data_IF_935252761220
#
_entry.id   IF_935252761220
#
_cell.length_a   1.000
_cell.length_b   1.000
_cell.length_c   1.000
_cell.angle_alpha   90.00
_cell.angle_beta   90.00
_cell.angle_gamma   90.00
#
_symmetry.space_group_name_H-M   'P 1'
#
loop_
_entity.id
_entity.type
_entity.pdbx_description
1 polymer ?
#
# COMPACT_ATOMS: atom_id res chain seq x y z
N UNK A 1 4.56 -7.82 -2.66
CA UNK A 1 3.29 -6.74 -3.29
C UNK A 1 1.59 -7.29 -2.99
N UNK A 2 1.45 -8.35 -3.45
CA UNK A 2 0.42 -9.55 -3.77
C UNK A 2 -0.07 -9.62 -1.77
N UNK A 3 0.87 -9.42 -1.23
CA UNK A 3 -0.38 -9.55 0.00
C UNK A 3 -0.78 -8.35 0.41
N UNK A 4 0.63 -7.18 -0.10
CA UNK A 4 -0.26 -5.78 0.15
C UNK A 4 -1.46 -5.33 -0.11
N UNK A 5 -1.37 -5.63 -1.44
CA UNK A 5 -2.83 -5.19 -2.07
C UNK A 5 -4.11 -5.95 -1.62
N UNK A 6 -3.38 -7.26 -1.08
CA UNK A 6 -5.01 -8.43 -0.43
C UNK A 6 -5.85 -7.35 1.06
N UNK A 7 -4.34 -7.24 1.65
CA UNK A 7 -5.17 -6.82 3.03
C UNK A 7 -5.72 -5.00 2.85
N UNK A 8 -4.79 -3.97 1.83
CA UNK A 8 -5.65 -2.63 1.54
C UNK A 8 -6.56 -2.58 0.67
N UNK A 9 -6.28 -3.32 -0.36
CA UNK A 9 -7.63 -3.01 -1.50
C UNK A 9 -8.53 -4.30 -1.76
N UNK A 10 -8.64 -5.69 -0.80
CA UNK A 10 -9.42 -6.72 -1.38
C UNK A 10 -10.68 -5.97 -1.31
N UNK A 11 -11.96 -6.49 -2.43
CA UNK A 11 -13.11 -5.67 -2.46
C UNK A 11 -13.09 -4.55 -3.25
N UNK A 12 -12.02 -4.06 -3.48
CA UNK A 12 -11.94 -2.98 -4.27
C UNK A 12 -11.79 -3.32 -5.52
N UNK A 13 -12.42 -2.46 -6.95
CA UNK A 13 -12.30 -2.63 -7.93
C UNK A 13 -10.86 -2.79 -8.51
N UNK A 14 -10.47 -3.77 -9.67
CA UNK A 14 -9.03 -4.00 -10.25
C UNK A 14 -8.55 -2.74 -10.47
N UNK A 15 -8.85 -1.75 -10.76
CA UNK A 15 -8.22 -0.62 -10.92
C UNK A 15 -8.07 0.47 -9.46
N UNK A 16 -8.48 -0.45 -8.67
CA UNK A 16 -8.58 0.34 -7.16
C UNK A 16 -6.78 -0.91 -6.45
N UNK A 17 -7.27 -2.04 -7.11
CA UNK A 17 -5.90 -2.52 -6.53
C UNK A 17 -4.57 -2.82 -7.57
N UNK A 18 -4.79 -2.62 -8.31
CA UNK A 18 -3.72 -1.34 -9.28
C UNK A 18 -3.05 0.00 -8.87
N UNK A 19 -3.65 0.52 -8.29
CA UNK A 19 -3.56 1.71 -7.60
C UNK A 19 -2.91 1.58 -6.63
N UNK A 20 -2.88 0.92 -5.28
CA UNK A 20 -2.48 0.16 -4.23
C UNK A 20 -1.30 -0.27 -4.56
N UNK A 21 -1.12 -1.31 -5.64
CA UNK A 21 0.75 -1.57 -6.01
C UNK A 21 1.00 -0.61 -6.54
N UNK A 22 0.74 0.51 -7.56
CA UNK A 22 1.39 1.72 -8.03
C UNK A 22 2.03 2.70 -6.94
N UNK A 23 1.09 2.82 -6.03
CA UNK A 23 1.65 3.82 -5.23
C UNK A 23 2.92 3.65 -3.96
N UNK A 24 3.04 2.12 -4.13
CA UNK A 24 4.05 1.06 -3.71
C UNK A 24 5.53 1.49 -4.43
N UNK A 25 4.99 1.28 -5.81
CA UNK A 25 5.98 1.69 -6.76
C UNK A 25 6.38 3.10 -6.87
N UNK A 26 5.73 4.18 -6.72
CA UNK A 26 6.24 5.84 -6.82
C UNK A 26 7.03 5.86 -5.65
N UNK A 27 6.62 4.90 -4.30
CA UNK A 27 7.72 5.18 -2.98
C UNK A 27 9.40 4.89 -3.25
N UNK A 28 8.94 3.74 -4.46
CA UNK A 28 10.30 3.01 -4.51
C UNK A 28 11.43 3.82 -5.51
N UNK A 29 10.56 4.29 -6.35
CA UNK A 29 11.57 5.60 -6.83
C UNK A 29 11.90 6.65 -6.69
N UNK A 30 11.00 7.28 -5.24
CA UNK A 30 11.55 8.41 -4.45
C UNK A 30 12.17 8.07 -3.79
N UNK A 31 13.36 8.80 -3.42
CA UNK A 31 14.78 8.67 -2.47
C UNK A 31 14.17 8.75 -1.43
N UNK A 32 13.10 9.58 -0.93
CA UNK A 32 12.52 9.55 0.58
C UNK A 32 12.31 8.20 1.30
N UNK A 33 12.16 7.14 0.44
CA UNK A 33 11.54 5.88 0.59
C UNK A 33 12.16 4.80 0.97
N UNK A 34 11.97 3.64 1.38
CA UNK A 34 13.00 2.41 1.14
C UNK A 34 13.02 2.24 -0.67
N UNK A 35 13.75 1.52 -1.16
CA UNK A 35 14.17 1.17 -2.96
C UNK A 35 13.66 -0.27 -2.97
N UNK A 36 12.77 -0.88 -2.10
CA UNK A 36 12.61 -2.28 -2.76
C UNK A 36 10.99 -2.04 -2.16
N UNK A 37 10.15 -3.16 -2.82
CA UNK A 37 8.66 -3.75 -2.17
C UNK A 37 8.94 -3.88 -0.91
N UNK A 38 9.71 -5.13 -1.11
CA UNK A 38 9.78 -5.51 1.09
C UNK A 38 9.93 -4.31 2.06
N UNK A 39 10.72 -3.16 1.66
CA UNK A 39 11.28 -2.28 2.47
C UNK A 39 10.06 -0.82 2.57
N UNK A 40 9.22 -0.74 1.45
CA UNK A 40 8.41 0.16 1.70
C UNK A 40 7.23 -0.68 2.09
N UNK A 41 7.24 -2.36 1.77
CA UNK A 41 5.50 -2.76 2.41
C UNK A 41 5.46 -2.96 4.30
N UNK A 42 6.75 -3.09 4.56
CA UNK A 42 7.34 -3.03 6.33
C UNK A 42 7.65 -1.93 6.88
N UNK A 43 7.48 -0.63 6.16
CA UNK A 43 8.01 0.86 6.91
C UNK A 43 7.24 0.82 8.29
N UNK A 44 7.61 1.31 9.07
CA UNK A 44 7.61 1.30 10.51
C UNK A 44 8.29 1.68 11.92
N UNK A 45 7.88 1.98 12.62
CA UNK A 45 8.91 2.20 13.75
C UNK A 45 9.13 0.80 14.27
N UNK A 46 10.32 0.63 14.69
CA UNK A 46 10.81 -0.72 14.95
C UNK A 46 11.31 -0.33 16.36
N UNK A 47 10.90 -1.84 17.20
CA UNK A 47 11.63 -1.90 18.24
C UNK A 47 13.38 -1.74 18.32
N UNK A 48 13.64 -0.84 19.43
CA UNK A 48 14.87 0.28 19.31
C UNK A 48 15.89 -1.26 19.44
N UNK A 49 15.25 -2.27 20.25
CA UNK A 49 16.13 -3.33 20.98
C UNK A 49 16.44 -4.09 20.16
N UNK A 50 15.84 -4.61 19.58
CA UNK A 50 16.32 -5.41 17.93
C UNK A 50 15.94 -5.02 16.42
N UNK A 51 15.48 -4.10 16.26
CA UNK A 51 15.48 -3.15 14.85
C UNK A 51 14.37 -4.37 13.76
N UNK A 52 13.99 -5.40 13.97
CA UNK A 52 13.43 -6.54 13.35
C UNK A 52 11.67 -6.36 13.73
N UNK A 53 11.62 -6.61 15.01
CA UNK A 53 10.15 -6.12 15.62
C UNK A 53 9.41 -4.85 15.59
N UNK A 54 8.31 -4.80 14.50
CA UNK A 54 7.43 -3.30 14.26
C UNK A 54 6.95 -2.83 16.02
N UNK A 55 6.93 -2.17 15.96
CA UNK A 55 5.91 -1.71 17.45
C UNK A 55 4.75 -1.93 17.03
N UNK A 56 3.65 -2.49 17.48
CA UNK A 56 2.25 -2.35 17.39
C UNK A 56 1.44 -1.36 16.73
N UNK A 57 0.80 -1.60 15.43
CA UNK A 57 0.13 -0.33 15.00
C UNK A 57 0.96 1.10 15.01
N UNK A 58 2.19 0.62 14.88
CA UNK A 58 2.88 1.95 14.06
C UNK A 58 3.56 1.49 13.14
N UNK A 59 2.92 1.04 12.03
CA UNK A 59 3.37 0.35 10.48
C UNK A 59 2.14 1.76 9.59
N UNK A 60 3.36 1.91 8.48
CA UNK A 60 2.58 2.48 7.27
C UNK A 60 1.57 1.70 6.91
N UNK A 61 1.71 0.43 6.73
CA UNK A 61 0.48 -0.31 6.43
C UNK A 61 -0.19 -0.78 7.77
N UNK A 62 -1.07 -0.82 8.05
CA UNK A 62 -1.72 -1.15 9.19
C UNK A 62 -2.02 -2.60 9.82
N UNK A 63 -2.22 -3.38 8.66
CA UNK A 63 -2.17 -5.30 8.68
C UNK A 63 -0.91 -5.77 9.07
N UNK A 64 0.49 -4.84 8.69
CA UNK A 64 1.58 -5.39 9.12
C UNK A 64 1.68 -5.75 10.97
N UNK A 65 1.36 -5.00 11.15
CA UNK A 65 1.62 -4.71 13.09
C UNK A 65 0.25 -4.42 13.78
N UNK A 66 -0.92 -4.96 12.96
CA UNK A 66 -1.69 -4.53 14.17
C UNK A 66 -2.14 -5.82 15.20
N UNK A 67 -1.23 -6.64 15.23
CA UNK A 67 -1.16 -7.84 15.47
C UNK A 67 -2.51 -9.03 15.99
N UNK A 68 -2.86 -8.89 14.47
CA UNK A 68 -3.72 -9.88 13.75
C UNK A 68 -3.09 -11.22 12.85
N UNK A 69 -3.56 -11.72 12.48
CA UNK A 69 -3.01 -13.06 11.35
C UNK A 69 -2.69 -12.10 10.03
N UNK A 70 -1.71 -11.89 9.09
CA UNK A 70 -1.39 -11.85 8.04
C UNK A 70 -2.12 -12.38 6.96
N UNK A 71 -2.09 -13.95 7.52
CA UNK A 71 -2.60 -15.31 6.79
C UNK A 71 -3.71 -14.77 5.79
N UNK A 72 -3.64 -14.75 4.76
CA UNK A 72 -4.87 -14.42 3.64
C UNK A 72 -6.34 -15.59 4.11
N UNK A 73 -7.48 -15.45 4.22
CA UNK A 73 -8.52 -15.98 4.03
C UNK A 73 -8.95 -16.04 3.13
N UNK A 74 -9.27 -15.34 2.39
CA UNK A 74 -9.97 -15.62 0.91
C UNK A 74 -8.78 -15.60 0.01
N UNK A 75 -8.88 -17.13 -0.21
CA UNK A 75 -8.14 -17.47 -1.44
C UNK A 75 -8.68 -16.98 -2.97
N UNK A 76 -9.51 -16.60 -3.31
CA UNK A 76 -9.71 -16.27 -4.74
C UNK A 76 -9.44 -14.79 -4.65
N UNK A 77 -10.24 -13.82 -3.50
CA UNK A 77 -9.11 -12.38 -3.43
C UNK A 77 -7.34 -12.40 -3.26
N UNK A 78 -7.09 -13.51 -2.74
CA UNK A 78 -5.65 -13.70 -2.64
C UNK A 78 -4.85 -13.63 -4.27
N UNK A 79 -5.62 -14.81 -4.97
CA UNK A 79 -5.54 -14.90 -6.01
C UNK A 79 -5.72 -13.43 -7.14
N UNK A 80 -6.85 -13.00 -7.23
CA UNK A 80 -6.70 -11.64 -7.46
C UNK A 80 -5.76 -10.69 -7.54
N UNK A 81 -4.82 -10.65 -5.98
CA UNK A 81 -4.39 -9.81 -5.68
C UNK A 81 -3.05 -10.62 -6.53
N UNK A 82 -2.47 -11.45 -6.59
CA UNK A 82 -1.02 -12.10 -7.19
C UNK A 82 -1.03 -11.66 -8.39
N UNK A 83 -2.32 -11.44 -9.22
CA UNK A 83 -2.16 -11.42 -11.10
C UNK A 83 -2.41 -9.73 -10.80
N UNK A 84 -2.80 -9.42 -9.86
CA UNK A 84 -2.61 -7.48 -10.23
C UNK A 84 -1.31 -7.38 -10.00
N UNK A 85 -0.81 -7.80 -8.67
CA UNK A 85 1.17 -7.82 -8.13
C UNK A 85 1.73 -7.90 -9.35
N UNK A 86 1.69 -9.42 -10.52
CA UNK A 86 2.43 -9.52 -11.66
C UNK A 86 2.12 -8.47 -12.23
N UNK A 87 1.05 -8.14 -12.91
CA UNK A 87 0.78 -7.25 -14.08
C UNK A 87 1.45 -5.68 -13.18
N UNK A 88 1.27 -5.39 -12.36
CA UNK A 88 1.97 -4.13 -11.95
C UNK A 88 3.45 -4.24 -11.92
N UNK A 89 3.97 -5.65 -11.30
CA UNK A 89 5.75 -5.57 -11.27
C UNK A 89 6.18 -5.80 -12.77
N UNK A 90 5.33 -6.64 -13.10
CA UNK A 90 6.05 -6.72 -14.94
C UNK A 90 6.20 -5.34 -15.91
N UNK A 91 5.78 -3.83 -15.16
CA UNK A 91 6.05 -2.72 -15.67
C UNK A 91 4.82 -2.61 -16.97
N UNK A 92 3.72 -3.37 -17.15
CA UNK A 92 2.45 -3.77 -18.02
C UNK A 92 1.79 -2.57 -17.93
N UNK A 93 1.47 -2.25 -16.58
CA UNK A 93 0.79 -1.04 -15.65
C UNK A 93 1.65 0.46 -16.12
N UNK A 94 0.55 1.08 -16.26
CA UNK A 94 0.75 2.46 -16.44
C UNK A 94 0.20 2.76 -14.87
N UNK A 95 0.81 4.55 -14.19
CA UNK A 95 0.34 4.96 -13.37
C UNK A 95 -0.82 5.74 -13.58
N UNK A 96 -1.89 4.80 -12.78
CA UNK A 96 -2.77 5.60 -12.77
C UNK A 96 -3.34 6.53 -11.59
N UNK A 97 -2.39 6.58 -10.75
CA UNK A 97 -2.25 7.59 -9.96
C UNK A 97 -1.89 8.88 -9.50
N UNK A 98 -1.36 8.92 -10.94
CA UNK A 98 -0.60 10.47 -10.83
C UNK A 98 0.38 10.69 -10.33
N UNK A 99 1.09 9.58 -10.38
CA UNK A 99 2.56 9.76 -9.20
C UNK A 99 2.24 9.79 -7.74
N UNK A 100 0.99 9.52 -7.19
CA UNK A 100 0.71 9.42 -5.62
C UNK A 100 1.43 8.43 -4.88
N UNK A 101 2.20 8.77 -4.34
CA UNK A 101 2.85 8.12 -2.80
C UNK A 101 2.12 7.80 -1.76
N UNK A 102 1.21 8.70 -1.47
CA UNK A 102 0.00 8.08 -0.03
C UNK A 102 -1.51 8.47 -0.58
N UNK A 103 -2.17 7.38 -0.16
CA UNK A 103 -3.66 7.48 0.02
C UNK A 103 -4.25 7.47 1.43
N UNK A 104 -5.86 7.80 1.23
CA UNK A 104 -6.72 7.21 2.87
C UNK A 104 -7.83 6.87 2.05
N UNK A 105 -8.42 6.19 2.86
CA UNK A 105 -9.90 5.59 2.76
C UNK A 105 -10.69 7.30 3.05
N UNK A 106 -11.81 7.01 1.78
CA UNK A 106 -13.01 8.38 1.91
C UNK A 106 -13.90 8.90 3.07
N UNK A 107 -13.66 7.66 3.61
CA UNK A 107 -14.66 8.15 4.76
C UNK A 107 -13.43 8.37 5.89
N UNK A 108 -12.08 8.76 6.40
CA UNK A 108 -11.60 9.03 6.79
C UNK A 108 -10.78 10.42 6.52
N UNK A 109 -10.18 11.35 6.99
CA UNK A 109 -9.39 12.68 6.81
C UNK A 109 -8.13 12.32 7.46
N UNK A 110 -6.89 12.03 7.23
CA UNK A 110 -5.93 11.59 8.13
C UNK A 110 -5.03 13.17 8.18
N UNK A 111 -4.44 13.86 9.07
CA UNK A 111 -3.83 15.00 9.37
C UNK A 111 -2.65 15.50 8.27
N UNK A 112 -2.17 14.47 7.87
CA UNK A 112 -1.37 14.35 6.56
C UNK A 112 -1.84 15.20 5.44
N UNK A 113 -3.24 15.29 5.11
CA UNK A 113 -3.74 15.17 3.88
C UNK A 113 -3.68 16.68 3.04
N UNK A 114 -3.90 17.27 4.22
CA UNK A 114 -3.59 18.80 4.26
C UNK A 114 -2.25 19.54 3.47
N UNK A 115 -1.30 18.52 3.98
CA UNK A 115 0.16 18.75 3.49
C UNK A 115 0.60 18.39 2.30
N UNK A 116 0.18 17.56 1.64
CA UNK A 116 -0.47 17.22 0.24
C UNK A 116 -0.82 17.56 -1.06
N UNK A 117 -0.70 16.95 -1.77
CA UNK A 117 -1.31 17.49 -3.43
C UNK A 117 -2.55 16.22 -3.41
N UNK A 118 -4.06 16.48 -3.34
CA UNK A 118 -4.76 15.43 -4.17
C UNK A 118 -4.39 14.80 -5.56
N UNK A 119 -4.37 13.68 -6.21
CA UNK A 119 -3.99 13.37 -7.40
C UNK A 119 -5.40 12.93 -8.00
N UNK A 120 -5.96 12.03 -7.56
CA UNK A 120 -7.41 10.92 -8.47
C UNK A 120 -8.00 10.40 -6.67
N UNK A 121 -9.64 10.18 -7.57
CA UNK A 121 -10.54 9.35 -6.63
C UNK A 121 -10.08 8.20 -6.92
N UNK A 122 -9.92 6.59 -7.05
CA UNK A 122 -10.07 5.47 -7.11
C UNK A 122 -10.77 4.43 -5.72
N UNK A 123 -11.95 3.87 -6.71
CA UNK A 123 -12.87 3.38 -6.07
C UNK A 123 -12.91 4.22 -4.38
N UNK A 124 -12.48 3.48 -3.53
CA UNK A 124 -12.72 4.12 -2.01
C UNK A 124 -11.64 4.55 -1.35
N UNK A 125 -10.66 5.02 -2.41
CA UNK A 125 -9.12 5.66 -1.80
C UNK A 125 -9.10 6.90 -2.69
N UNK A 126 -8.61 8.08 -2.29
CA UNK A 126 -7.99 8.95 -2.04
C UNK A 126 -6.40 9.21 -2.34
N UNK A 127 -6.07 9.44 -3.38
CA UNK A 127 -4.76 9.40 -3.36
C UNK A 127 -3.92 10.89 -3.33
N UNK A 128 -2.62 11.03 -3.23
CA UNK A 128 -2.25 12.22 -3.24
C UNK A 128 -0.59 12.06 -3.44
N UNK A 129 0.15 13.01 -3.70
CA UNK A 129 1.56 12.86 -4.07
C UNK A 129 1.81 14.78 -3.08
#
# INVERSE_FOLDING_TARGET
MALNIYHEARGEPVVGQVAVAQSVLNRIADNRYPNTVCGVVKQAKYNPWDSVTPIRNQCQYSWFCDGKSDTPKDDKAMLEATIVAQFVLSGSSRDVTEGATHYHADYVYPYWADSLIPTIKIGSHIYYR
#
